data_IF_417573779423
#
_entry.id   IF_417573779423
#
_cell.length_a   1.000
_cell.length_b   1.000
_cell.length_c   1.000
_cell.angle_alpha   90.00
_cell.angle_beta   90.00
_cell.angle_gamma   90.00
#
_symmetry.space_group_name_H-M   'P 1'
#
loop_
_entity.id
_entity.type
_entity.pdbx_description
1 polymer ?
#
# COMPACT_ATOMS: atom_id res chain seq x y z
N UNK A 1 -8.31 -14.97 42.46
CA UNK A 1 -7.81 -16.31 41.92
C UNK A 1 -8.19 -16.16 40.44
N UNK A 2 -7.23 -15.62 39.34
CA UNK A 2 -7.66 -15.37 38.47
C UNK A 2 -7.89 -16.32 37.19
N UNK A 3 -8.98 -16.55 36.88
CA UNK A 3 -9.47 -17.85 35.94
C UNK A 3 -8.97 -17.81 34.84
N UNK A 4 -7.58 -17.64 34.60
CA UNK A 4 -6.62 -17.81 33.53
C UNK A 4 -6.91 -19.16 32.44
N UNK A 5 -7.97 -19.79 32.40
CA UNK A 5 -8.52 -20.69 31.62
C UNK A 5 -9.94 -20.24 31.48
N UNK A 6 -10.31 -19.48 30.41
CA UNK A 6 -11.59 -18.92 30.24
C UNK A 6 -11.95 -19.98 29.08
N UNK A 7 -11.22 -20.15 28.59
CA UNK A 7 -11.94 -21.49 27.11
C UNK A 7 -11.72 -23.18 27.46
N UNK A 8 -12.44 -23.80 27.61
CA UNK A 8 -12.58 -25.27 27.64
C UNK A 8 -12.50 -26.11 26.30
N UNK A 9 -10.76 -26.33 26.66
CA UNK A 9 -10.48 -26.84 25.18
C UNK A 9 -10.97 -28.37 25.12
N UNK A 10 -11.42 -29.06 26.43
CA UNK A 10 -12.09 -30.46 26.14
C UNK A 10 -13.37 -30.47 25.39
N UNK A 11 -13.93 -28.93 24.85
CA UNK A 11 -15.83 -28.81 24.53
C UNK A 11 -15.02 -28.01 23.01
N UNK A 12 -13.79 -28.19 22.20
CA UNK A 12 -13.83 -27.37 21.16
C UNK A 12 -14.15 -27.81 20.02
N UNK A 13 -15.77 -27.54 19.73
CA UNK A 13 -16.17 -27.44 18.74
C UNK A 13 -15.49 -26.53 17.41
N UNK A 14 -14.83 -26.07 16.80
CA UNK A 14 -14.13 -25.38 15.70
C UNK A 14 -15.29 -24.32 15.37
N UNK A 15 -15.98 -24.98 15.33
CA UNK A 15 -17.38 -23.77 14.80
C UNK A 15 -18.51 -22.80 15.93
N UNK A 16 -17.89 -23.38 17.25
CA UNK A 16 -18.56 -22.57 18.02
C UNK A 16 -18.44 -21.47 18.55
N UNK A 17 -19.23 -20.63 18.76
CA UNK A 17 -19.18 -18.87 18.80
C UNK A 17 -19.22 -18.69 20.19
N UNK A 18 -18.80 -19.88 21.11
CA UNK A 18 -18.41 -19.11 22.15
C UNK A 18 -17.02 -19.54 22.58
N UNK A 19 -16.53 -19.89 21.86
CA UNK A 19 -14.97 -20.54 22.05
C UNK A 19 -14.36 -19.53 21.30
N UNK A 20 -14.69 -18.38 20.31
CA UNK A 20 -14.00 -17.64 19.07
C UNK A 20 -15.16 -16.96 19.18
N UNK A 21 -15.84 -15.70 20.33
CA UNK A 21 -16.31 -14.26 20.26
C UNK A 21 -15.82 -13.41 19.03
N UNK A 22 -16.29 -13.41 17.53
CA UNK A 22 -15.51 -12.59 16.46
C UNK A 22 -16.51 -11.50 17.02
N UNK A 23 -17.04 -10.82 18.10
CA UNK A 23 -16.91 -9.41 18.05
C UNK A 23 -16.28 -8.78 19.36
N UNK A 24 -15.11 -10.02 19.60
CA UNK A 24 -14.22 -9.70 21.05
C UNK A 24 -12.91 -9.81 20.16
N UNK A 25 -12.82 -10.59 18.88
CA UNK A 25 -11.87 -10.60 18.01
C UNK A 25 -11.46 -9.54 16.88
N UNK A 26 -12.23 -8.99 16.39
CA UNK A 26 -12.03 -8.01 15.85
C UNK A 26 -12.42 -6.59 16.83
N UNK A 27 -11.50 -5.56 16.35
CA UNK A 27 -11.70 -4.31 16.97
C UNK A 27 -12.52 -4.11 16.58
N UNK A 28 -13.52 -3.24 17.28
CA UNK A 28 -15.09 -2.42 16.92
C UNK A 28 -14.85 -1.26 16.48
N UNK A 29 -13.34 -0.87 15.98
CA UNK A 29 -13.17 0.10 15.20
C UNK A 29 -12.41 0.21 13.57
N UNK A 30 -12.90 -1.49 13.60
CA UNK A 30 -12.60 -1.87 12.05
C UNK A 30 -13.99 -0.79 10.99
N UNK A 31 -13.36 0.45 9.78
CA UNK A 31 -14.46 0.46 8.87
C UNK A 31 -14.84 -0.43 8.32
N UNK A 32 -16.05 0.54 7.91
CA UNK A 32 -16.74 -0.53 7.20
C UNK A 32 -16.59 -0.80 5.86
N UNK A 33 -16.55 -2.08 4.97
CA UNK A 33 -16.27 -2.76 4.01
C UNK A 33 -16.49 -1.53 2.89
N UNK A 34 -15.47 -0.96 2.37
CA UNK A 34 -15.92 -0.19 1.11
C UNK A 34 -16.27 -0.18 -0.07
N UNK A 35 -17.57 -0.18 -0.31
CA UNK A 35 -17.53 -0.65 -1.97
C UNK A 35 -17.50 0.19 -2.93
N UNK A 36 -17.68 -0.51 -4.43
CA UNK A 36 -17.13 0.05 -5.15
C UNK A 36 -17.88 1.39 -5.89
N UNK A 37 -18.58 2.03 -5.55
CA UNK A 37 -19.62 3.27 -5.38
C UNK A 37 -18.95 4.08 -4.47
N UNK A 38 -18.41 3.75 -3.67
CA UNK A 38 -18.05 4.86 -2.33
C UNK A 38 -15.97 5.55 -2.78
N UNK A 39 -15.72 3.86 -2.88
CA UNK A 39 -14.82 3.92 -3.80
C UNK A 39 -14.50 5.23 -4.86
N UNK A 40 -15.52 5.40 -5.74
CA UNK A 40 -15.60 5.94 -6.58
C UNK A 40 -15.95 7.80 -6.19
N UNK A 41 -16.46 7.73 -5.04
CA UNK A 41 -17.04 9.14 -4.55
C UNK A 41 -15.67 9.34 -3.57
N UNK A 42 -14.66 8.41 -3.19
CA UNK A 42 -13.51 9.19 -2.75
C UNK A 42 -12.92 9.68 -3.74
N UNK A 43 -12.50 8.80 -4.87
CA UNK A 43 -11.92 9.78 -5.79
C UNK A 43 -12.54 11.08 -6.96
N UNK A 44 -13.74 11.42 -6.31
CA UNK A 44 -14.12 12.11 -7.26
C UNK A 44 -13.45 13.73 -5.88
N UNK A 45 -13.79 13.28 -4.74
CA UNK A 45 -13.12 14.04 -3.54
C UNK A 45 -11.74 14.09 -3.47
N UNK A 46 -10.93 13.15 -3.69
CA UNK A 46 -9.18 13.53 -3.99
C UNK A 46 -9.13 14.59 -5.19
N UNK A 47 -9.62 14.44 -6.02
CA UNK A 47 -9.55 15.04 -7.41
C UNK A 47 -9.98 16.62 -7.10
N UNK A 48 -11.15 17.23 -6.09
CA UNK A 48 -11.63 18.20 -5.84
C UNK A 48 -10.59 19.05 -5.07
N UNK A 49 -9.59 17.87 -3.68
CA UNK A 49 -8.34 18.62 -2.99
C UNK A 49 -7.46 18.78 -3.55
N UNK A 50 -7.01 17.85 -4.44
CA UNK A 50 -5.64 18.52 -5.36
C UNK A 50 -5.65 19.48 -6.70
N UNK A 51 -7.13 19.68 -6.88
CA UNK A 51 -7.54 20.95 -7.30
C UNK A 51 -7.88 22.01 -6.90
N UNK A 52 -7.87 21.98 -5.52
CA UNK A 52 -7.84 23.08 -4.70
C UNK A 52 -6.87 23.22 -4.34
N UNK A 53 -5.46 22.67 -4.75
CA UNK A 53 -3.92 22.97 -4.09
C UNK A 53 -3.84 22.46 -2.90
N UNK A 54 -4.72 21.31 -2.24
CA UNK A 54 -4.25 20.95 -0.56
C UNK A 54 -4.20 19.30 -1.48
N UNK A 55 -3.04 18.94 -1.57
CA UNK A 55 -2.34 17.56 -1.77
C UNK A 55 -2.32 17.33 -0.35
N UNK A 56 -1.83 17.71 0.81
CA UNK A 56 -1.96 17.34 2.00
C UNK A 56 -2.76 16.34 2.24
N UNK A 57 -4.25 17.39 2.39
CA UNK A 57 -5.55 16.81 2.96
C UNK A 57 -6.04 15.70 1.78
N UNK A 58 -5.73 15.61 0.47
CA UNK A 58 -6.08 14.73 -0.20
C UNK A 58 -5.41 14.18 0.01
N UNK A 59 -3.91 13.66 0.59
CA UNK A 59 -3.49 12.43 1.00
C UNK A 59 -3.79 11.52 2.31
N UNK A 60 -4.39 12.64 3.39
CA UNK A 60 -4.74 11.96 4.42
C UNK A 60 -5.87 11.52 4.35
N UNK A 61 -6.52 12.56 3.55
CA UNK A 61 -8.20 11.59 3.30
C UNK A 61 -8.28 10.10 2.45
N UNK A 62 -7.21 9.94 1.35
CA UNK A 62 -7.20 8.83 1.01
C UNK A 62 -6.87 7.18 1.59
N UNK A 63 -5.77 8.11 2.30
CA UNK A 63 -5.50 7.03 3.69
C UNK A 63 -6.13 6.45 4.74
N UNK A 64 -6.88 7.49 5.04
CA UNK A 64 -7.38 7.11 5.99
C UNK A 64 -9.19 6.58 5.82
N UNK A 65 -9.60 6.29 4.71
CA UNK A 65 -10.30 5.93 3.61
C UNK A 65 -9.85 4.69 2.73
N UNK A 66 -9.02 4.18 3.05
CA UNK A 66 -8.42 2.98 2.38
C UNK A 66 -9.44 1.68 2.45
N UNK A 67 -9.78 0.37 1.58
CA UNK A 67 -10.58 -0.47 1.81
C UNK A 67 -10.52 -2.09 2.24
N UNK A 68 -9.11 -1.69 3.39
CA UNK A 68 -8.54 -2.77 4.47
C UNK A 68 -9.16 -4.49 4.08
N UNK A 69 -10.91 -4.03 3.71
CA UNK A 69 -11.60 -5.27 4.12
C UNK A 69 -12.67 -5.24 2.83
N UNK A 70 -12.58 -4.46 1.99
CA UNK A 70 -13.25 -3.96 1.06
C UNK A 70 -13.12 -5.37 -0.37
N UNK A 71 -14.23 -4.88 -1.07
CA UNK A 71 -14.67 -5.63 -2.82
C UNK A 71 -12.84 -5.41 -3.20
N UNK A 72 -12.52 -6.62 -4.10
CA UNK A 72 -11.49 -6.38 -4.50
C UNK A 72 -11.51 -5.18 -6.14
N UNK A 73 -12.59 -4.58 -6.51
CA UNK A 73 -13.10 -3.77 -7.70
C UNK A 73 -12.61 -2.49 -6.92
N UNK A 74 -13.35 -2.73 -5.48
CA UNK A 74 -13.63 -1.16 -4.30
C UNK A 74 -11.68 -1.34 -4.08
N UNK A 75 -10.53 -1.75 -3.99
CA UNK A 75 -9.50 -1.58 -3.92
C UNK A 75 -8.39 -0.78 -5.16
N UNK A 76 -8.77 -1.65 -6.46
CA UNK A 76 -8.45 -1.32 -7.46
C UNK A 76 -8.75 0.04 -7.86
N UNK A 77 -10.26 0.47 -8.01
CA UNK A 77 -10.49 2.03 -7.80
C UNK A 77 -9.86 3.08 -7.15
N UNK A 78 -9.92 2.48 -5.53
CA UNK A 78 -8.97 3.32 -4.55
C UNK A 78 -7.80 3.10 -4.99
N UNK A 79 -6.79 2.05 -5.41
CA UNK A 79 -5.29 2.20 -5.86
C UNK A 79 -5.13 3.38 -6.85
N UNK A 80 -6.01 3.11 -7.77
CA UNK A 80 -5.95 4.34 -8.57
C UNK A 80 -5.85 5.54 -8.31
N UNK A 81 -6.76 6.06 -7.41
CA UNK A 81 -6.75 7.39 -6.90
C UNK A 81 -5.90 7.51 -5.38
N UNK A 82 -4.80 6.75 -5.05
CA UNK A 82 -3.73 6.89 -4.66
C UNK A 82 -2.59 7.21 -5.61
N UNK A 83 -2.48 6.42 -6.61
CA UNK A 83 -1.82 6.83 -7.84
C UNK A 83 -1.40 7.75 -8.49
N UNK A 84 -3.07 8.48 -8.81
CA UNK A 84 -3.43 9.78 -8.93
C UNK A 84 -2.39 11.16 -8.19
N UNK A 85 -2.63 10.69 -6.40
CA UNK A 85 -2.18 11.66 -5.80
C UNK A 85 -0.87 11.75 -6.02
N UNK A 86 -0.16 10.32 -5.61
CA UNK A 86 1.37 10.71 -5.59
C UNK A 86 1.96 10.85 -6.91
N UNK A 87 1.43 10.80 -7.86
CA UNK A 87 1.76 11.85 -9.36
C UNK A 87 1.13 12.98 -9.22
N UNK A 88 0.28 13.30 -8.39
CA UNK A 88 0.08 14.96 -8.48
C UNK A 88 0.61 15.83 -7.97
N UNK A 89 1.34 15.17 -6.54
CA UNK A 89 2.18 16.26 -5.60
C UNK A 89 3.93 16.26 -6.09
N UNK A 90 4.22 17.48 -6.74
CA UNK A 90 5.59 17.85 -6.67
C UNK A 90 7.12 16.71 -5.91
N UNK A 91 8.04 16.46 -6.68
CA UNK A 91 9.30 16.02 -5.82
C UNK A 91 9.47 16.74 -4.39
N UNK A 92 9.21 17.89 -4.61
CA UNK A 92 9.92 19.02 -3.82
C UNK A 92 8.62 19.12 -2.61
N UNK A 93 7.31 18.55 -3.05
CA UNK A 93 6.58 19.29 -2.02
C UNK A 93 6.44 17.77 -1.40
N UNK A 94 6.94 16.71 -1.51
CA UNK A 94 6.71 15.40 -0.87
C UNK A 94 7.36 15.24 0.28
N UNK A 95 8.38 15.79 1.09
CA UNK A 95 8.45 15.04 2.43
C UNK A 95 7.90 16.55 3.25
N UNK A 96 7.46 17.31 2.77
CA UNK A 96 6.40 18.10 3.80
C UNK A 96 5.28 17.90 3.86
N UNK A 97 4.69 17.10 2.48
CA UNK A 97 3.39 16.20 2.53
C UNK A 97 3.59 15.26 3.77
N UNK A 98 4.22 14.44 3.52
CA UNK A 98 4.88 13.00 4.46
C UNK A 98 4.72 13.52 5.69
N UNK A 99 5.67 14.64 6.04
CA UNK A 99 5.87 15.03 7.53
C UNK A 99 4.23 15.52 8.03
N UNK A 100 3.31 16.56 7.16
CA UNK A 100 2.12 16.82 7.49
C UNK A 100 1.03 15.51 7.63
N UNK A 101 1.35 14.77 6.91
CA UNK A 101 0.10 13.38 6.94
C UNK A 101 0.72 12.39 7.96
N UNK A 102 2.40 12.60 7.97
CA UNK A 102 2.74 11.38 9.74
C UNK A 102 2.90 11.72 10.81
N UNK A 103 3.28 13.28 11.27
CA UNK A 103 3.07 14.18 12.24
C UNK A 103 1.67 14.08 12.94
N UNK A 104 0.81 13.30 12.64
CA UNK A 104 -0.59 13.69 13.46
C UNK A 104 -0.86 12.25 14.17
N UNK A 105 -2.34 12.86 14.79
CA UNK A 105 -2.71 11.90 15.28
C UNK A 105 -3.19 10.40 14.37
N UNK A 106 -2.93 9.29 14.36
CA UNK A 106 -2.75 8.15 13.08
C UNK A 106 -1.60 8.34 12.75
N UNK A 107 -0.77 9.08 12.39
CA UNK A 107 0.24 8.99 11.34
C UNK A 107 1.25 7.75 11.00
N UNK A 108 1.10 7.21 11.89
CA UNK A 108 1.59 5.58 11.78
C UNK A 108 1.07 4.80 11.02
N UNK A 109 -0.12 4.40 11.50
CA UNK A 109 -1.44 3.83 10.40
C UNK A 109 -1.58 4.33 8.61
N UNK A 110 -1.10 5.27 9.04
CA UNK A 110 -1.51 6.25 7.37
C UNK A 110 0.12 5.80 6.55
N UNK A 111 0.89 6.11 7.45
CA UNK A 111 2.81 5.49 7.11
C UNK A 111 2.70 4.08 6.50
N UNK A 112 2.03 3.47 7.45
CA UNK A 112 2.03 1.72 6.96
C UNK A 112 1.30 1.69 6.05
N UNK A 113 0.16 1.99 5.94
CA UNK A 113 -0.90 2.45 4.75
C UNK A 113 -0.48 2.49 3.33
N UNK A 114 0.11 3.70 3.31
CA UNK A 114 1.09 4.63 2.12
C UNK A 114 2.03 2.97 1.97
N UNK A 115 2.97 2.72 2.41
CA UNK A 115 3.67 1.61 2.49
C UNK A 115 2.66 0.27 1.68
N UNK A 116 1.65 -0.08 1.86
CA UNK A 116 1.32 -1.40 1.60
C UNK A 116 0.88 -0.81 0.00
N UNK A 117 0.05 0.58 -0.37
CA UNK A 117 -0.11 0.72 -1.70
C UNK A 117 1.13 1.16 -2.11
N UNK A 118 2.29 1.30 -2.27
CA UNK A 118 3.45 1.52 -2.98
C UNK A 118 4.45 -0.03 -3.06
N UNK A 119 3.94 -0.71 -1.89
CA UNK A 119 4.00 -2.54 -2.79
C UNK A 119 3.06 -2.95 -3.03
N UNK A 120 2.19 -3.12 -3.64
CA UNK A 120 0.89 -3.05 -4.69
C UNK A 120 1.28 -2.74 -6.08
N UNK A 121 1.54 -1.41 -5.91
CA UNK A 121 2.32 -0.28 -6.85
C UNK A 121 3.22 -1.19 -7.71
N UNK A 122 3.95 -1.74 -7.01
CA UNK A 122 5.42 -2.24 -7.39
C UNK A 122 4.97 -3.58 -8.03
N UNK A 123 3.96 -4.45 -7.47
CA UNK A 123 3.41 -5.95 -8.16
C UNK A 123 2.63 -5.55 -9.51
N UNK A 124 1.98 -4.28 -9.66
CA UNK A 124 1.16 -4.11 -10.57
C UNK A 124 1.81 -3.49 -11.79
N UNK A 125 3.09 -2.71 -11.44
CA UNK A 125 4.38 -2.34 -12.27
C UNK A 125 4.75 -3.14 -12.77
N UNK A 126 5.32 -4.21 -12.26
CA UNK A 126 6.26 -5.43 -12.61
C UNK A 126 5.35 -6.42 -13.70
N UNK A 127 4.18 -6.78 -13.20
CA UNK A 127 3.60 -7.97 -13.64
C UNK A 127 3.33 -7.51 -15.42
N UNK A 128 2.96 -5.77 -15.64
CA UNK A 128 2.65 -5.28 -17.24
C UNK A 128 3.72 -5.61 -18.03
N UNK A 129 4.71 -6.56 -17.86
CA UNK A 129 6.19 -6.88 -18.48
C UNK A 129 6.22 -8.38 -18.58
N UNK A 130 4.88 -8.99 -19.52
CA UNK A 130 5.19 -10.11 -20.17
C UNK A 130 5.28 -11.02 -19.40
N UNK A 131 4.44 -12.06 -19.05
CA UNK A 131 5.15 -13.62 -18.53
C UNK A 131 5.79 -14.00 -20.16
N UNK A 132 7.05 -13.56 -18.90
CA UNK A 132 8.31 -15.13 -19.72
C UNK A 132 8.64 -15.91 -18.51
N UNK A 133 8.27 -17.38 -19.04
CA UNK A 133 8.69 -18.08 -18.27
C UNK A 133 10.23 -18.27 -17.77
N UNK A 134 10.39 -18.46 -16.96
CA UNK A 134 11.97 -18.36 -16.42
C UNK A 134 13.16 -18.81 -17.70
N UNK A 135 13.98 -17.78 -18.05
CA UNK A 135 14.56 -18.11 -18.73
C UNK A 135 15.43 -18.69 -18.42
N UNK A 136 15.89 -20.40 -19.05
CA UNK A 136 17.03 -21.03 -18.70
C UNK A 136 18.56 -20.12 -18.92
N UNK A 137 19.06 -19.72 -17.78
CA UNK A 137 20.58 -19.06 -17.71
C UNK A 137 21.28 -20.40 -18.65
N UNK A 138 21.47 -20.27 -19.91
CA UNK A 138 22.91 -20.75 -20.78
C UNK A 138 23.70 -20.24 -20.16
N UNK A 139 24.70 -20.91 -19.55
CA UNK A 139 26.74 -20.18 -19.51
C UNK A 139 26.85 -19.51 -20.46
N UNK A 140 27.03 -18.50 -20.80
CA UNK A 140 27.89 -17.85 -22.11
C UNK A 140 28.99 -17.33 -21.50
N UNK A 141 30.45 -18.24 -22.24
CA UNK A 141 31.54 -18.08 -22.59
C UNK A 141 31.80 -16.38 -22.25
N UNK A 142 32.84 -16.84 -20.61
CA UNK A 142 33.83 -15.55 -20.45
C UNK A 142 34.81 -15.30 -21.82
N UNK A 143 34.27 -13.73 -22.64
CA UNK A 143 34.93 -13.00 -23.46
C UNK A 143 34.94 -11.93 -23.24
N UNK A 144 36.61 -10.88 -22.40
CA UNK A 144 36.25 -9.82 -22.22
C UNK A 144 36.15 -8.63 -22.88
N UNK A 145 35.40 -7.50 -22.13
CA UNK A 145 35.23 -6.38 -22.36
C UNK A 145 33.87 -5.90 -21.35
N UNK A 146 34.56 -4.79 -20.45
CA UNK A 146 34.03 -3.48 -19.78
C UNK A 146 33.07 -3.34 -21.00
N UNK A 147 31.93 -3.60 -21.10
CA UNK A 147 30.39 -3.29 -21.51
C UNK A 147 29.82 -2.49 -20.60
N UNK A 148 29.74 -0.97 -20.98
CA UNK A 148 28.78 -0.14 -20.49
C UNK A 148 27.36 -0.32 -19.89
N UNK A 149 27.30 -0.08 -18.92
CA UNK A 149 25.96 -0.69 -19.00
C UNK A 149 25.35 0.57 -19.09
N UNK A 150 24.71 0.09 -20.60
CA UNK A 150 23.80 0.97 -21.35
C UNK A 150 22.23 0.80 -20.00
N UNK A 151 22.07 1.76 -19.85
CA UNK A 151 21.01 2.32 -19.17
C UNK A 151 19.67 2.06 -19.88
N UNK A 152 19.41 0.70 -19.90
CA UNK A 152 18.18 0.44 -20.67
C UNK A 152 17.34 1.28 -20.31
N UNK A 153 16.76 1.67 -21.24
CA UNK A 153 15.65 2.84 -21.00
C UNK A 153 14.53 2.56 -21.25
N UNK A 154 14.38 2.35 -19.42
CA UNK A 154 12.89 2.06 -19.02
C UNK A 154 12.25 3.17 -19.57
N UNK A 155 11.67 3.64 -21.04
CA UNK A 155 10.52 4.67 -21.25
C UNK A 155 10.13 4.42 -22.26
N UNK A 156 9.59 3.08 -22.79
CA UNK A 156 8.53 2.94 -23.04
C UNK A 156 7.40 2.35 -23.16
N UNK A 157 6.48 2.48 -22.19
CA UNK A 157 5.17 2.30 -22.22
C UNK A 157 5.14 2.64 -20.56
N UNK A 158 4.11 3.40 -20.11
CA UNK A 158 3.83 4.29 -19.43
C UNK A 158 4.42 4.18 -17.19
N UNK A 159 4.20 2.31 -17.70
CA UNK A 159 4.80 1.54 -16.31
C UNK A 159 6.14 2.49 -15.86
N UNK A 160 6.80 2.40 -16.75
CA UNK A 160 8.20 3.13 -15.94
C UNK A 160 8.32 4.66 -14.91
N UNK A 161 7.47 5.19 -15.66
CA UNK A 161 7.83 6.45 -14.91
C UNK A 161 7.01 6.58 -13.83
N UNK A 162 5.42 5.56 -13.76
CA UNK A 162 5.18 4.80 -12.39
C UNK A 162 5.81 4.65 -11.54
N UNK A 163 6.31 3.43 -11.83
CA UNK A 163 7.72 2.96 -10.61
C UNK A 163 8.44 4.21 -10.43
N UNK A 164 8.95 4.64 -11.32
CA UNK A 164 10.13 5.96 -10.90
C UNK A 164 9.45 6.84 -9.52
N UNK A 165 7.65 7.27 -9.98
CA UNK A 165 7.29 7.91 -8.94
C UNK A 165 7.06 7.14 -7.40
N UNK A 166 6.72 6.01 -7.54
CA UNK A 166 6.13 5.08 -6.56
C UNK A 166 8.08 5.14 -5.68
N UNK A 167 8.79 4.39 -6.21
CA UNK A 167 10.25 4.33 -5.89
C UNK A 167 11.06 5.46 -4.92
N UNK A 168 10.47 6.96 -5.57
CA UNK A 168 10.93 8.22 -4.44
C UNK A 168 10.23 8.27 -3.78
N UNK A 169 8.73 7.91 -3.80
CA UNK A 169 8.09 7.79 -2.27
C UNK A 169 8.33 6.89 -1.41
N UNK A 170 8.56 5.82 -1.75
CA UNK A 170 9.21 4.58 -0.79
C UNK A 170 10.16 5.11 -0.32
N UNK A 171 11.85 5.67 -0.63
CA UNK A 171 12.74 6.49 -0.12
C UNK A 171 12.40 7.72 0.94
N UNK A 172 11.74 8.06 0.77
CA UNK A 172 11.21 9.48 1.45
C UNK A 172 10.50 8.55 2.59
N UNK A 173 9.30 7.93 2.46
CA UNK A 173 8.53 7.14 3.40
C UNK A 173 9.80 6.70 4.66
N UNK A 174 10.54 6.05 3.38
CA UNK A 174 11.66 5.12 4.85
C UNK A 174 12.23 6.16 5.34
N UNK A 175 13.03 7.17 4.91
CA UNK A 175 13.46 7.79 5.38
C UNK A 175 12.77 8.70 6.65
N UNK A 176 11.71 8.72 6.74
CA UNK A 176 10.78 9.48 7.89
C UNK A 176 10.49 8.84 8.73
N UNK A 177 10.15 7.60 8.29
CA UNK A 177 9.39 6.47 9.24
C UNK A 177 10.41 5.22 9.53
N UNK A 178 11.63 5.04 8.73
CA UNK A 178 12.44 4.05 8.99
C UNK A 178 12.02 2.84 9.15
N UNK A 179 12.87 1.75 9.03
CA UNK A 179 13.06 0.32 8.65
C UNK A 179 11.91 -0.57 8.97
N UNK A 180 11.23 0.13 9.93
CA UNK A 180 9.97 -0.29 10.91
C UNK A 180 8.88 -0.47 10.43
N UNK A 181 8.48 0.20 9.68
CA UNK A 181 6.99 0.20 8.71
C UNK A 181 7.62 -0.42 8.13
N UNK A 182 8.24 -0.61 7.19
CA UNK A 182 8.70 -2.06 6.25
C UNK A 182 8.04 -3.67 6.85
N UNK A 183 9.18 -3.62 8.17
CA UNK A 183 8.24 -4.60 9.28
C UNK A 183 6.90 -4.78 9.35
N UNK A 184 6.56 -4.02 9.77
CA UNK A 184 5.09 -3.84 10.10
C UNK A 184 3.83 -4.08 8.85
N UNK A 185 4.34 -3.61 7.71
CA UNK A 185 3.57 -4.03 6.99
C UNK A 185 3.74 -5.36 6.20
N UNK A 186 4.68 -5.61 6.37
CA UNK A 186 4.91 -7.07 6.10
C UNK A 186 4.49 -8.31 6.90
N UNK A 187 4.51 -7.87 8.29
CA UNK A 187 3.87 -8.81 8.80
C UNK A 187 1.98 -8.91 9.21
N UNK A 188 1.57 -7.20 8.57
CA UNK A 188 0.26 -6.98 8.72
C UNK A 188 -0.75 -7.84 7.48
N UNK A 189 -1.58 -8.69 7.64
CA UNK A 189 -2.38 -9.56 6.97
C UNK A 189 -3.46 -9.41 6.55
N UNK A 190 -3.93 -7.61 6.50
CA UNK A 190 -4.58 -7.12 5.89
C UNK A 190 -4.34 -6.43 4.80
N UNK A 191 -4.69 -6.64 3.67
CA UNK A 191 -4.38 -5.83 2.12
C UNK A 191 -5.60 -5.05 1.41
N UNK A 192 -4.79 -4.06 0.94
CA UNK A 192 -5.28 -2.74 0.23
C UNK A 192 -5.49 -3.52 -1.09
#
# INVERSE_FOLDING_TARGET
MDNYRTINIDVLDPESSSNFPMETLLPGTLPPPLSSSDAAGVAGQVRQLLRGGDPEGAMRYVLDTAPLGGDDRAKEVHMASVVEVLQGIRQAEMTRVLEGVIGGEGGSERADCLMKYLYKGFESSGSSGGSQSPRKLSPQSTGGGFSQIQTRNFGEGGGGQQMSVLLNWHEKLVELTGPGAIVRVMTDRRTV
#
